data_IF_006681232660
#
_entry.id   IF_006681232660
#
_cell.length_a   1.000
_cell.length_b   1.000
_cell.length_c   1.000
_cell.angle_alpha   90.00
_cell.angle_beta   90.00
_cell.angle_gamma   90.00
#
_symmetry.space_group_name_H-M   'P 1'
#
loop_
_entity.id
_entity.type
_entity.pdbx_description
1 polymer ?
#
# COMPACT_ATOMS: atom_id res chain seq x y z
N UNK A 1 4.22 17.26 -7.31
CA UNK A 1 3.84 17.02 -6.06
C UNK A 1 4.50 16.61 -5.41
N UNK A 2 4.62 17.80 -4.49
CA UNK A 2 5.71 17.29 -3.06
C UNK A 2 5.13 16.18 -1.84
N UNK A 3 4.01 15.90 -1.85
CA UNK A 3 3.35 15.18 -1.21
C UNK A 3 3.48 13.98 -1.47
N UNK A 4 3.15 13.77 -2.57
CA UNK A 4 2.88 12.78 -3.38
C UNK A 4 4.98 11.91 -3.21
N UNK A 5 5.61 12.80 -3.47
CA UNK A 5 7.12 12.71 -3.69
C UNK A 5 7.85 11.97 -2.11
N UNK A 6 7.13 13.01 -0.96
CA UNK A 6 7.23 12.78 0.40
C UNK A 6 6.97 11.41 0.54
N UNK A 7 5.68 10.66 0.08
CA UNK A 7 5.12 9.79 0.29
C UNK A 7 5.92 8.62 -0.23
N UNK A 8 6.31 8.97 -1.31
CA UNK A 8 7.17 7.69 -2.02
C UNK A 8 8.51 7.55 -1.21
N UNK A 9 9.26 9.12 -0.63
CA UNK A 9 10.75 8.65 0.58
C UNK A 9 10.41 8.01 1.66
N UNK A 10 9.31 8.27 2.10
CA UNK A 10 9.40 8.53 3.46
C UNK A 10 8.62 6.95 3.72
N UNK A 11 7.30 6.87 3.28
CA UNK A 11 5.86 6.33 3.31
C UNK A 11 6.08 4.71 2.77
N UNK A 12 6.62 4.53 1.00
CA UNK A 12 6.05 3.54 0.74
C UNK A 12 6.97 2.24 1.33
N UNK A 13 8.30 2.47 2.07
CA UNK A 13 9.23 1.07 2.33
C UNK A 13 9.05 0.84 3.89
N UNK A 14 7.72 1.72 4.39
CA UNK A 14 7.14 1.14 5.59
C UNK A 14 6.01 0.18 5.33
N UNK A 15 5.37 -0.24 3.98
CA UNK A 15 4.64 -1.13 3.53
C UNK A 15 5.26 -2.50 3.11
N UNK A 16 4.77 -3.55 3.49
CA UNK A 16 5.57 -4.81 2.78
C UNK A 16 5.34 -5.27 1.76
N UNK A 17 4.11 -4.82 0.84
CA UNK A 17 3.47 -5.32 -0.01
C UNK A 17 3.01 -4.16 -1.04
N UNK A 18 3.64 -2.93 -0.92
CA UNK A 18 3.52 -1.54 -2.16
C UNK A 18 4.50 -1.43 -2.22
N UNK A 19 4.37 -1.50 -3.66
CA UNK A 19 5.54 -0.93 -4.46
C UNK A 19 5.29 -0.04 -5.62
N UNK A 20 6.34 0.83 -6.08
CA UNK A 20 6.22 2.40 -6.90
C UNK A 20 7.09 1.53 -7.90
N UNK A 21 6.04 1.72 -8.91
CA UNK A 21 6.27 1.66 -10.78
C UNK A 21 6.10 3.50 -11.18
N UNK A 22 7.27 3.45 -11.88
CA UNK A 22 7.45 4.73 -12.81
C UNK A 22 7.26 4.62 -14.02
N UNK A 23 5.51 4.28 -14.16
CA UNK A 23 4.62 3.97 -15.38
C UNK A 23 4.69 5.51 -16.59
N UNK A 24 4.82 5.35 -17.34
CA UNK A 24 3.96 6.61 -18.49
C UNK A 24 3.27 6.86 -17.80
N UNK A 25 2.09 6.84 -17.26
CA UNK A 25 0.88 6.81 -16.65
C UNK A 25 1.32 8.62 -16.41
N UNK A 26 0.11 9.21 -17.02
CA UNK A 26 -0.08 10.96 -16.64
C UNK A 26 -0.27 11.35 -15.32
N UNK A 27 -0.88 10.33 -14.45
CA UNK A 27 -1.35 10.35 -13.46
C UNK A 27 -1.05 9.51 -12.25
N UNK A 28 -0.56 9.96 -10.98
CA UNK A 28 -0.34 9.24 -10.45
C UNK A 28 -1.71 8.42 -9.02
N UNK A 29 -1.54 7.06 -9.45
CA UNK A 29 -3.02 6.16 -8.65
C UNK A 29 -2.35 4.97 -7.70
N UNK A 30 -3.13 5.03 -6.83
CA UNK A 30 -3.16 3.65 -6.35
C UNK A 30 -3.69 2.37 -7.32
N UNK A 31 -2.91 1.28 -7.37
CA UNK A 31 -3.78 -0.03 -7.80
C UNK A 31 -3.49 -0.87 -6.89
N UNK A 32 -4.56 -1.47 -6.59
CA UNK A 32 -4.92 -2.54 -5.32
C UNK A 32 -5.34 -3.82 -6.53
N UNK A 33 -4.57 -4.79 -5.74
CA UNK A 33 -4.41 -6.40 -6.79
C UNK A 33 -5.24 -7.31 -5.78
N UNK A 34 -5.78 -7.99 -6.46
CA UNK A 34 -6.12 -9.83 -5.30
C UNK A 34 -5.10 -10.34 -5.73
N UNK A 35 -5.40 -11.57 -4.62
CA UNK A 35 -4.26 -12.88 -4.60
C UNK A 35 -3.90 -13.54 -5.86
N UNK A 36 -5.05 -13.38 -7.24
CA UNK A 36 -4.52 -13.50 -8.37
C UNK A 36 -3.97 -13.15 -9.03
N UNK A 37 -3.36 -11.15 -8.34
CA UNK A 37 -2.55 -10.31 -9.54
C UNK A 37 -3.23 -9.58 -9.91
N UNK A 38 -5.18 -9.75 -9.88
CA UNK A 38 -6.03 -9.15 -10.79
C UNK A 38 -5.92 -8.22 -9.90
N UNK A 39 -6.24 -6.66 -10.75
CA UNK A 39 -6.35 -5.19 -10.10
C UNK A 39 -8.14 -4.96 -9.89
N UNK A 40 -8.20 -4.71 -8.97
CA UNK A 40 -9.63 -4.57 -8.22
C UNK A 40 -10.33 -3.55 -7.84
N UNK A 41 -9.30 -2.47 -8.14
CA UNK A 41 -9.19 -1.17 -7.47
C UNK A 41 -8.53 0.05 -8.04
N UNK A 42 -8.79 1.16 -8.45
CA UNK A 42 -7.92 2.14 -8.92
C UNK A 42 -8.26 3.28 -8.22
N UNK A 43 -7.09 3.92 -7.89
CA UNK A 43 -7.79 5.51 -6.79
C UNK A 43 -6.37 5.95 -7.16
N UNK A 44 -7.00 7.22 -8.06
CA UNK A 44 -6.15 8.82 -8.20
C UNK A 44 -5.62 9.32 -7.20
N UNK A 45 -4.38 9.73 -6.88
CA UNK A 45 -3.88 10.17 -5.51
C UNK A 45 -2.81 11.84 -5.79
N UNK A 46 -3.41 12.32 -6.81
CA UNK A 46 -2.54 13.68 -7.26
C UNK A 46 -3.05 14.77 -6.59
N UNK A 47 -4.14 15.05 -6.16
CA UNK A 47 -4.51 15.77 -5.31
C UNK A 47 -4.43 15.13 -3.66
N UNK A 48 -3.97 13.99 -3.13
CA UNK A 48 -3.94 13.76 -1.65
C UNK A 48 -2.64 13.92 -1.05
N UNK A 49 -2.44 14.23 0.58
CA UNK A 49 -1.82 14.19 1.07
C UNK A 49 -1.00 13.10 1.53
N UNK A 50 0.61 12.90 2.18
CA UNK A 50 1.08 11.75 2.06
C UNK A 50 0.36 11.19 3.68
N UNK A 51 -0.22 11.87 4.79
CA UNK A 51 -1.33 11.42 5.20
C UNK A 51 -2.18 10.76 4.95
N UNK A 52 -2.75 11.12 4.01
CA UNK A 52 -4.39 11.02 3.70
C UNK A 52 -4.20 9.77 2.45
N UNK A 53 -2.79 9.62 1.65
CA UNK A 53 -2.44 8.42 1.18
C UNK A 53 -2.43 7.51 2.22
N UNK A 54 -1.81 7.55 3.38
CA UNK A 54 -1.03 6.17 4.21
C UNK A 54 -2.53 5.95 5.18
N UNK A 55 -3.84 6.81 5.68
CA UNK A 55 -4.60 6.95 6.35
C UNK A 55 -5.91 5.82 5.55
N UNK A 56 -5.76 5.88 3.96
CA UNK A 56 -6.61 5.15 2.78
C UNK A 56 -5.60 3.46 3.35
N UNK A 57 -4.82 3.86 3.17
CA UNK A 57 -3.90 2.41 3.07
C UNK A 57 -4.03 1.30 4.49
N UNK A 58 -4.00 2.35 5.75
CA UNK A 58 -4.42 1.56 7.18
C UNK A 58 -5.88 1.59 6.90
N UNK A 59 -6.91 2.25 6.70
CA UNK A 59 -8.48 1.80 6.38
C UNK A 59 -8.39 0.57 5.62
N UNK A 60 -7.85 0.35 4.87
CA UNK A 60 -7.80 -1.16 3.90
C UNK A 60 -7.20 -1.91 4.67
N UNK A 61 -6.67 -1.84 6.00
CA UNK A 61 -6.25 -3.19 6.40
C UNK A 61 -4.63 -3.30 5.96
N UNK A 62 -3.78 -2.20 4.93
CA UNK A 62 -2.17 -2.43 4.89
C UNK A 62 -2.13 -2.48 6.32
N UNK A 63 -0.90 -3.05 6.41
CA UNK A 63 -0.05 -3.08 7.41
C UNK A 63 1.18 -2.23 7.16
N UNK A 64 1.61 -1.24 8.39
CA UNK A 64 2.42 -0.31 8.35
C UNK A 64 3.36 -0.16 9.00
N UNK A 65 4.71 -0.62 8.86
CA UNK A 65 6.23 -1.18 9.71
C UNK A 65 6.35 0.44 10.82
N UNK A 66 6.93 0.22 11.69
CA UNK A 66 7.42 1.63 12.73
C UNK A 66 8.63 2.32 12.15
N UNK A 67 9.36 1.29 11.71
CA UNK A 67 10.57 1.44 10.40
C UNK A 67 10.70 0.64 9.27
N UNK A 68 11.49 1.60 8.34
CA UNK A 68 12.26 0.20 7.00
C UNK A 68 13.11 -0.29 7.54
N UNK A 69 12.87 -1.95 6.59
CA UNK A 69 13.69 -2.83 7.19
C UNK A 69 13.51 -3.79 8.50
N UNK A 70 12.25 -3.67 9.01
CA UNK A 70 11.65 -4.32 10.41
C UNK A 70 11.19 -5.14 9.62
N UNK A 71 11.55 -7.11 10.75
CA UNK A 71 10.78 -7.72 9.87
C UNK A 71 8.88 -7.57 9.81
N UNK A 72 8.25 -7.59 9.64
CA UNK A 72 6.67 -7.71 9.17
C UNK A 72 5.73 -9.28 10.20
N UNK A 73 5.78 -9.07 11.62
CA UNK A 73 5.08 -10.04 12.64
C UNK A 73 4.58 -11.24 11.28
N UNK A 74 4.63 -12.03 12.24
CA UNK A 74 3.54 -13.20 11.25
C UNK A 74 2.03 -13.14 10.97
N UNK A 75 1.79 -12.15 12.07
CA UNK A 75 0.01 -12.25 12.07
C UNK A 75 0.03 -11.06 11.13
N UNK A 76 1.08 -10.09 10.18
CA UNK A 76 0.42 -9.35 9.25
C UNK A 76 0.56 -9.40 8.03
N UNK A 77 2.24 -10.72 7.73
CA UNK A 77 2.43 -10.66 6.41
C UNK A 77 1.57 -11.11 5.66
N UNK A 78 0.16 -11.46 5.87
CA UNK A 78 -1.13 -12.03 4.84
C UNK A 78 -1.84 -10.51 4.72
N UNK A 79 -2.03 -9.54 5.72
CA UNK A 79 -2.77 -8.26 5.35
C UNK A 79 -2.17 -7.59 3.93
N UNK A 80 -3.51 -6.81 3.63
CA UNK A 80 -4.78 -6.86 3.28
C UNK A 80 -5.20 -7.98 3.50
N UNK A 81 -4.51 -9.35 2.69
CA UNK A 81 -5.53 -9.98 2.53
C UNK A 81 -5.54 -10.96 3.37
N UNK A 82 -6.93 -11.55 3.75
CA UNK A 82 -7.60 -12.38 4.92
C UNK A 82 -7.04 -13.33 4.52
N UNK A 83 -6.16 -13.84 5.81
CA UNK A 83 -5.69 -15.42 5.82
C UNK A 83 -6.33 -16.68 5.19
N UNK A 84 -6.10 -17.63 4.29
CA UNK A 84 -7.19 -18.46 4.32
C UNK A 84 -7.95 -18.88 5.42
N UNK A 85 -9.28 -18.63 5.38
CA UNK A 85 -9.95 -19.42 6.43
C UNK A 85 -9.30 -21.04 6.39
N UNK A 86 -9.09 -21.21 7.53
CA UNK A 86 -9.20 -22.89 7.69
C UNK A 86 -10.42 -22.87 7.77
N UNK A 87 -11.09 -23.98 6.79
CA UNK A 87 -13.08 -24.32 6.38
C UNK A 87 -12.36 -25.38 7.42
N UNK A 88 -12.51 -24.83 8.91
CA UNK A 88 -12.69 -26.07 9.62
C UNK A 88 -14.45 -26.78 9.11
#
# INVERSE_FOLDING_TARGET
>A
MPELQLFLMEHVALYHNLEYDSGEEKEPQLIFYNEKEEAVKTVLVEDMTADEISALLESLGFYKRSQKGEEVPKEFQHLPLKAPRDEL
#
